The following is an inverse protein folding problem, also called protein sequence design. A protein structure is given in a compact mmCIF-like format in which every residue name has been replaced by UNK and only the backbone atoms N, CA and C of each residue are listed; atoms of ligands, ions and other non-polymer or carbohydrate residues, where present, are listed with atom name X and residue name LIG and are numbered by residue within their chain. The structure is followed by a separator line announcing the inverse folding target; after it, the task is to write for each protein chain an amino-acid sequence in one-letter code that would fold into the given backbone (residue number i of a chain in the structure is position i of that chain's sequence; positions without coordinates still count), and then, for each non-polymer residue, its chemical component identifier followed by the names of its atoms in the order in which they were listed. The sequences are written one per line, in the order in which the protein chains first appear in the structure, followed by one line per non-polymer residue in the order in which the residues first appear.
data_IF_694358619017
#
_entry.id   IF_694358619017
#
_cell.length_a   1.000
_cell.length_b   1.000
_cell.length_c   1.000
_cell.angle_alpha   90.00
_cell.angle_beta   90.00
_cell.angle_gamma   90.00
#
_symmetry.space_group_name_H-M   'P 1'
#
loop_
_entity.id
_entity.type
_entity.pdbx_description
1 polymer ?
#
# COMPACT_ATOMS: atom_id res chain seq x y z
N UNK A 1 -62.18 -29.99 -44.04
CA UNK A 1 -61.00 -30.35 -44.35
C UNK A 1 -60.92 -31.11 -43.68
N UNK A 2 -60.99 -32.73 -44.08
CA UNK A 2 -60.78 -33.90 -43.38
C UNK A 2 -59.61 -33.98 -43.22
N UNK A 3 -58.62 -34.81 -42.20
CA UNK A 3 -57.58 -35.20 -41.74
C UNK A 3 -57.32 -37.02 -41.85
N UNK A 4 -57.28 -37.50 -42.46
CA UNK A 4 -56.60 -38.82 -42.76
C UNK A 4 -56.47 -39.47 -42.06
N UNK A 5 -56.62 -40.68 -40.91
CA UNK A 5 -56.82 -41.62 -40.60
C UNK A 5 -55.36 -43.01 -41.17
N UNK A 6 -54.58 -42.93 -40.83
CA UNK A 6 -53.99 -44.07 -40.86
C UNK A 6 -54.37 -45.41 -40.22
N UNK A 7 -54.93 -46.47 -41.09
CA UNK A 7 -55.07 -48.15 -40.61
C UNK A 7 -54.01 -48.90 -39.98
N UNK A 8 -54.39 -49.45 -38.90
CA UNK A 8 -53.61 -50.35 -38.21
C UNK A 8 -53.96 -51.75 -38.82
N UNK A 9 -53.09 -52.60 -39.39
CA UNK A 9 -52.98 -53.87 -39.29
C UNK A 9 -53.29 -54.72 -38.35
N UNK A 10 -54.45 -55.53 -38.15
CA UNK A 10 -54.20 -56.42 -37.23
C UNK A 10 -53.15 -57.88 -37.40
N UNK A 11 -52.57 -58.22 -36.79
CA UNK A 11 -51.86 -59.72 -36.96
C UNK A 11 -52.38 -59.96 -35.21
N UNK A 12 -52.99 -61.25 -35.34
CA UNK A 12 -53.44 -62.23 -34.40
C UNK A 12 -51.82 -62.65 -33.55
N UNK A 13 -52.12 -63.15 -32.44
CA UNK A 13 -51.65 -63.76 -31.40
C UNK A 13 -50.32 -64.76 -31.83
N UNK A 14 -49.41 -64.60 -31.25
CA UNK A 14 -48.68 -65.91 -31.35
C UNK A 14 -47.52 -65.65 -29.33
N UNK A 15 -48.30 -66.62 -28.66
CA UNK A 15 -47.89 -67.38 -27.58
C UNK A 15 -46.44 -66.17 -26.45
N UNK A 16 -46.88 -65.54 -25.37
CA UNK A 16 -46.40 -65.60 -24.59
C UNK A 16 -45.42 -66.86 -23.93
N UNK A 17 -44.35 -66.44 -23.82
CA UNK A 17 -43.05 -67.02 -23.00
C UNK A 17 -42.05 -65.91 -22.49
N UNK A 18 -42.18 -65.97 -21.43
CA UNK A 18 -41.04 -65.04 -20.56
C UNK A 18 -39.55 -65.52 -20.78
N UNK A 19 -38.95 -64.41 -21.40
CA UNK A 19 -37.76 -64.27 -21.71
C UNK A 19 -36.55 -64.10 -20.75
N UNK A 20 -36.41 -65.39 -20.07
CA UNK A 20 -35.77 -64.75 -18.36
C UNK A 20 -34.46 -64.25 -18.71
N UNK A 21 -34.63 -62.81 -18.14
CA UNK A 21 -33.48 -61.77 -18.27
C UNK A 21 -32.19 -62.55 -17.31
N UNK A 22 -31.06 -62.81 -18.30
CA UNK A 22 -29.84 -63.53 -17.97
C UNK A 22 -29.39 -62.31 -16.94
N UNK A 23 -29.46 -63.30 -15.50
CA UNK A 23 -28.81 -62.87 -14.32
C UNK A 23 -27.56 -61.69 -15.03
N UNK A 24 -27.70 -60.72 -14.40
CA UNK A 24 -26.31 -60.14 -14.48
C UNK A 24 -25.50 -60.70 -13.84
N UNK A 25 -23.97 -61.69 -14.28
CA UNK A 25 -23.23 -61.82 -13.70
C UNK A 25 -22.19 -60.78 -12.99
N UNK A 26 -22.25 -61.42 -11.49
CA UNK A 26 -21.56 -60.22 -10.38
C UNK A 26 -20.11 -60.02 -10.92
N UNK A 27 -20.05 -58.51 -11.37
CA UNK A 27 -19.10 -57.81 -11.77
C UNK A 27 -17.55 -58.26 -10.75
N UNK A 28 -16.41 -58.93 -11.88
CA UNK A 28 -15.54 -59.33 -10.97
C UNK A 28 -15.14 -58.38 -9.96
N UNK A 29 -14.21 -58.51 -8.54
CA UNK A 29 -13.73 -57.16 -7.51
C UNK A 29 -12.32 -56.26 -8.51
N UNK A 30 -13.30 -55.11 -8.35
CA UNK A 30 -12.12 -54.27 -9.05
C UNK A 30 -10.69 -54.37 -8.51
N UNK A 31 -9.77 -55.45 -9.45
CA UNK A 31 -8.54 -55.09 -8.44
C UNK A 31 -7.94 -54.09 -8.38
N UNK A 32 -7.67 -53.91 -6.92
CA UNK A 32 -6.96 -52.14 -6.82
C UNK A 32 -5.52 -52.12 -7.74
N UNK A 33 -5.36 -51.14 -8.53
CA UNK A 33 -4.02 -50.99 -8.90
C UNK A 33 -3.00 -50.64 -7.70
N UNK A 34 -2.13 -51.47 -8.19
CA UNK A 34 -0.96 -51.07 -6.71
C UNK A 34 -0.72 -49.34 -6.64
N UNK A 35 -0.74 -49.26 -5.15
CA UNK A 35 -0.26 -47.82 -5.22
C UNK A 35 1.26 -47.82 -5.02
N UNK A 36 1.52 -47.18 -5.95
CA UNK A 36 2.89 -46.36 -5.85
C UNK A 36 3.57 -45.72 -4.98
N UNK A 37 4.60 -46.88 -4.57
CA UNK A 37 5.25 -46.24 -3.30
C UNK A 37 6.45 -45.05 -2.98
N UNK A 38 6.52 -44.54 -4.38
CA UNK A 38 7.23 -43.45 -4.46
C UNK A 38 6.14 -42.03 -3.97
N UNK A 39 4.74 -42.22 -3.99
CA UNK A 39 3.71 -41.51 -3.85
C UNK A 39 2.80 -41.80 -3.42
N UNK A 40 2.10 -41.94 -1.24
CA UNK A 40 1.75 -42.52 -0.63
C UNK A 40 0.29 -41.85 -0.85
N UNK A 41 0.02 -40.87 -1.35
CA UNK A 41 -1.08 -40.13 -1.71
C UNK A 41 -2.18 -40.56 -2.52
N UNK A 42 -3.47 -41.01 -1.83
CA UNK A 42 -5.02 -41.20 -3.18
C UNK A 42 -4.91 -39.91 -3.51
N UNK A 43 -5.65 -40.15 -5.40
CA UNK A 43 -5.57 -39.04 -6.38
C UNK A 43 -6.54 -38.46 -5.51
N UNK A 44 -7.57 -38.56 -4.73
CA UNK A 44 -8.48 -37.55 -4.13
C UNK A 44 -7.65 -36.19 -3.52
N UNK A 45 -6.66 -36.81 -2.38
CA UNK A 45 -5.82 -36.24 -1.35
C UNK A 45 -4.54 -35.55 -2.19
N UNK A 46 -4.58 -35.84 -3.41
CA UNK A 46 -3.57 -35.05 -4.53
C UNK A 46 -4.30 -33.95 -5.15
N UNK A 47 -5.70 -34.07 -5.42
CA UNK A 47 -6.50 -33.43 -6.49
C UNK A 47 -6.73 -32.19 -5.37
N UNK A 48 -6.91 -32.26 -3.74
CA UNK A 48 -7.10 -31.42 -2.64
C UNK A 48 -6.00 -30.36 -2.49
N UNK A 49 -4.54 -31.17 -2.66
CA UNK A 49 -3.42 -30.47 -2.21
C UNK A 49 -3.29 -29.80 -3.20
N UNK A 50 -3.24 -30.24 -4.81
CA UNK A 50 -2.93 -29.01 -5.64
C UNK A 50 -3.87 -28.15 -6.00
N UNK A 51 -5.29 -28.53 -5.18
CA UNK A 51 -6.75 -27.16 -5.40
C UNK A 51 -5.61 -26.17 -4.01
N UNK A 52 -5.64 -26.57 -3.23
CA UNK A 52 -5.47 -26.18 -1.87
C UNK A 52 -3.60 -25.02 -2.66
N UNK A 53 -2.94 -25.37 -2.85
CA UNK A 53 -1.71 -24.76 -3.75
C UNK A 53 -2.16 -23.75 -4.65
N UNK A 54 -3.17 -24.35 -5.63
CA UNK A 54 -3.39 -23.33 -6.67
C UNK A 54 -4.07 -22.03 -5.93
N UNK A 55 -5.10 -22.53 -5.12
CA UNK A 55 -5.45 -21.37 -4.10
C UNK A 55 -4.59 -20.41 -3.30
N UNK A 56 -3.70 -20.91 -2.79
CA UNK A 56 -2.50 -20.23 -2.22
C UNK A 56 -1.94 -19.48 -2.97
N UNK A 57 -1.24 -20.09 -3.94
CA UNK A 57 -0.12 -18.92 -5.37
C UNK A 57 -1.98 -18.01 -5.56
N UNK A 58 -2.68 -18.27 -6.12
CA UNK A 58 -3.92 -17.64 -6.36
C UNK A 58 -4.40 -16.41 -5.64
N UNK A 59 -3.78 -16.37 -4.00
CA UNK A 59 -4.10 -15.36 -3.34
C UNK A 59 -2.52 -14.77 -2.81
N UNK A 60 -1.74 -15.44 -3.35
CA UNK A 60 -0.54 -14.45 -3.16
C UNK A 60 0.20 -13.85 -4.67
N UNK A 61 -0.87 -13.97 -5.51
CA UNK A 61 -0.32 -13.44 -6.62
C UNK A 61 -1.60 -12.30 -7.21
N UNK A 62 -2.71 -12.47 -7.00
CA UNK A 62 -3.85 -11.52 -7.42
C UNK A 62 -3.55 -10.35 -6.38
N UNK A 63 -2.71 -10.12 -5.20
CA UNK A 63 -3.18 -8.45 -4.44
C UNK A 63 -2.05 -7.86 -4.99
N UNK A 64 -0.75 -8.18 -5.92
CA UNK A 64 0.49 -7.36 -5.92
C UNK A 64 -0.29 -7.13 -7.89
N UNK A 65 -1.63 -7.56 -8.21
CA UNK A 65 -2.12 -6.78 -9.68
C UNK A 65 -3.00 -6.14 -9.02
N UNK A 66 -3.22 -5.79 -8.06
CA UNK A 66 -3.68 -4.42 -6.95
C UNK A 66 -2.54 -3.43 -7.57
N UNK A 67 -1.74 -2.63 -8.60
CA UNK A 67 -1.88 -1.41 -8.34
C UNK A 67 -2.23 -0.52 -8.79
N UNK A 68 -2.09 0.32 -7.38
CA UNK A 68 -2.43 1.61 -7.65
C UNK A 68 -1.22 2.54 -8.23
N UNK A 69 -1.70 3.27 -9.66
CA UNK A 69 -1.09 3.53 -10.28
C UNK A 69 -2.09 5.06 -10.48
N UNK A 70 -1.77 5.71 -9.81
CA UNK A 70 -2.36 7.31 -9.08
C UNK A 70 -1.92 8.21 -10.99
N UNK A 71 -2.40 8.61 -11.39
CA UNK A 71 -1.49 9.64 -12.82
C UNK A 71 -1.37 10.95 -12.47
N UNK A 72 -1.59 10.94 -11.31
CA UNK A 72 -1.58 13.03 -10.41
C UNK A 72 -1.27 12.91 -9.63
N UNK A 73 0.15 13.45 -8.73
CA UNK A 73 0.74 13.24 -7.68
C UNK A 73 0.44 14.36 -6.58
N UNK A 74 -1.16 14.03 -6.44
CA UNK A 74 -2.20 15.33 -5.20
C UNK A 74 -2.72 14.51 -4.40
N UNK A 75 -3.00 12.71 -4.13
CA UNK A 75 -3.63 12.20 -3.50
C UNK A 75 -2.02 11.38 -2.98
N UNK A 76 -2.33 10.83 -1.60
CA UNK A 76 -1.36 9.77 -0.99
C UNK A 76 -1.78 8.45 -1.44
N UNK A 77 -0.91 7.77 -2.30
CA UNK A 77 -1.86 6.66 -2.99
C UNK A 77 -0.72 5.45 -2.47
N UNK A 78 -1.97 5.02 -1.47
CA UNK A 78 -1.74 3.45 -0.68
C UNK A 78 -2.72 3.66 0.27
N UNK A 79 -4.08 3.57 0.24
CA UNK A 79 -5.39 3.84 1.63
C UNK A 79 -4.88 1.85 1.76
N UNK A 80 -4.92 1.53 2.98
CA UNK A 80 -5.33 0.12 3.22
C UNK A 80 -6.69 0.11 2.50
N UNK A 81 -7.40 -1.43 2.29
CA UNK A 81 -8.31 -1.38 1.84
C UNK A 81 -9.22 -1.50 2.65
N UNK A 82 -9.65 -0.29 2.68
CA UNK A 82 -11.02 0.20 3.48
C UNK A 82 -11.07 0.99 4.10
N UNK A 83 -9.16 1.93 4.02
CA UNK A 83 -9.66 3.43 4.51
C UNK A 83 -9.88 4.28 3.44
N UNK A 84 -9.97 5.92 4.09
CA UNK A 84 -10.66 6.40 2.59
C UNK A 84 -9.29 7.28 2.25
N UNK A 85 -9.31 7.48 0.80
CA UNK A 85 -8.65 8.27 -0.04
C UNK A 85 -8.18 9.56 0.85
N UNK A 86 -7.45 9.90 0.87
CA UNK A 86 -6.18 11.38 1.69
C UNK A 86 -5.95 12.21 0.39
N UNK A 87 -6.21 13.73 0.94
CA UNK A 87 -5.49 14.63 -0.08
C UNK A 87 -4.61 14.80 -0.02
N UNK A 88 -3.40 15.70 -0.44
CA UNK A 88 -1.96 16.38 0.34
C UNK A 88 -2.06 16.97 1.00
N UNK A 89 -2.79 16.69 1.59
CA UNK A 89 -3.59 17.85 3.26
C UNK A 89 -3.86 16.77 3.98
N UNK A 90 -3.73 15.71 4.29
CA UNK A 90 -4.34 14.42 4.66
C UNK A 90 -5.97 14.65 4.99
N UNK A 91 -6.86 14.86 4.21
CA UNK A 91 -7.61 15.46 4.41
C UNK A 91 -8.89 14.04 3.59
N UNK A 92 -9.97 13.69 4.59
CA UNK A 92 -10.42 12.30 3.77
C UNK A 92 -11.72 13.05 2.50
N UNK A 93 -10.59 12.54 1.07
CA UNK A 93 -11.47 13.12 -0.18
C UNK A 93 -12.60 11.35 -0.34
N UNK A 94 -13.89 12.55 -0.49
CA UNK A 94 -15.29 11.78 -0.65
C UNK A 94 -14.92 11.00 -2.21
N UNK A 95 -15.26 9.96 -2.47
CA UNK A 95 -15.32 9.07 -4.29
C UNK A 95 -15.30 9.84 -5.22
N UNK A 96 -16.40 10.88 -4.74
CA UNK A 96 -17.12 11.44 -6.13
C UNK A 96 -15.68 12.88 -6.47
N UNK A 97 -15.14 13.06 -5.36
CA UNK A 97 -14.09 13.84 -6.21
C UNK A 97 -12.49 13.16 -6.54
N UNK A 98 -12.59 11.73 -6.74
CA UNK A 98 -11.52 11.12 -6.73
C UNK A 98 -11.29 11.29 -8.82
N UNK A 99 -11.63 11.10 -9.06
CA UNK A 99 -11.70 11.82 -10.82
C UNK A 99 -11.31 13.13 -10.77
N UNK A 100 -11.99 14.02 -10.20
CA UNK A 100 -10.74 15.62 -10.66
C UNK A 100 -9.48 15.88 -9.94
N UNK A 101 -9.02 14.83 -9.42
CA UNK A 101 -7.64 14.92 -8.88
C UNK A 101 -6.89 13.23 -9.69
N UNK A 102 -7.56 12.78 -10.64
CA UNK A 102 -6.84 12.21 -11.55
C UNK A 102 -6.52 10.81 -10.53
N UNK A 103 -7.01 9.99 -9.71
CA UNK A 103 -7.45 8.96 -9.06
C UNK A 103 -8.60 8.00 -9.85
N UNK A 104 -7.73 7.65 -11.14
CA UNK A 104 -8.81 6.19 -11.87
C UNK A 104 -8.05 4.79 -10.75
N UNK A 105 -9.55 4.07 -10.46
CA UNK A 105 -9.49 2.48 -10.01
C UNK A 105 -8.94 2.25 -11.50
N UNK A 106 -7.77 1.58 -11.32
CA UNK A 106 -6.79 0.89 -12.57
C UNK A 106 -7.50 -0.25 -12.60
N UNK A 107 -8.20 -1.02 -11.62
CA UNK A 107 -8.15 -2.29 -11.06
C UNK A 107 -9.56 -2.32 -12.39
N UNK A 108 -8.75 -4.15 -13.38
CA UNK A 108 -10.10 -4.77 -13.74
C UNK A 108 -11.37 -5.04 -12.63
N UNK A 109 -12.38 -4.94 -13.04
CA UNK A 109 -13.47 -5.63 -12.29
C UNK A 109 -13.00 -7.13 -11.53
N UNK A 110 -12.58 -7.87 -12.71
CA UNK A 110 -12.18 -9.06 -12.06
C UNK A 110 -11.50 -9.71 -11.02
N UNK A 111 -10.28 -8.50 -11.69
CA UNK A 111 -9.58 -8.24 -10.19
C UNK A 111 -9.43 -8.06 -8.92
N UNK A 112 -10.14 -6.94 -8.77
CA UNK A 112 -11.14 -6.17 -7.44
C UNK A 112 -11.61 -7.43 -6.96
N UNK A 113 -12.59 -8.11 -7.89
CA UNK A 113 -13.52 -8.93 -7.32
C UNK A 113 -12.62 -10.61 -6.71
N UNK A 114 -11.45 -10.58 -7.18
CA UNK A 114 -10.62 -11.49 -6.83
C UNK A 114 -9.74 -11.40 -5.43
N UNK A 115 -9.25 -10.11 -5.17
CA UNK A 115 -8.48 -9.52 -4.28
C UNK A 115 -9.76 -9.53 -3.01
N UNK A 116 -10.89 -9.00 -3.20
CA UNK A 116 -12.24 -9.37 -2.24
C UNK A 116 -12.23 -10.71 -1.54
N UNK A 117 -12.50 -11.38 -2.94
CA UNK A 117 -12.42 -12.64 -2.14
C UNK A 117 -11.24 -13.64 -1.65
N UNK A 118 -9.99 -13.10 -1.49
CA UNK A 118 -9.00 -13.28 -1.24
C UNK A 118 -8.04 -12.63 0.11
N UNK A 119 -8.66 -12.14 0.53
CA UNK A 119 -8.65 -10.68 1.53
C UNK A 119 -8.64 -11.08 2.85
N UNK A 120 -9.97 -11.88 3.16
CA UNK A 120 -9.86 -12.77 4.24
C UNK A 120 -8.53 -13.46 4.42
N UNK A 121 -8.02 -14.40 3.63
CA UNK A 121 -7.04 -15.26 3.50
C UNK A 121 -5.94 -14.76 3.96
N UNK A 122 -5.50 -13.59 2.72
CA UNK A 122 -4.74 -12.74 2.48
C UNK A 122 -3.93 -12.27 3.91
N UNK A 123 -5.20 -11.53 5.23
CA UNK A 123 -4.91 -10.99 5.78
C UNK A 123 -4.82 -12.16 7.27
N UNK A 124 -5.33 -12.87 7.37
CA UNK A 124 -5.22 -14.23 8.11
C UNK A 124 -3.74 -14.88 8.11
N UNK A 125 -3.17 -14.62 7.16
CA UNK A 125 -1.58 -15.42 6.53
C UNK A 125 -0.52 -14.23 6.54
N UNK A 126 -1.15 -12.87 6.61
CA UNK A 126 -0.11 -11.40 6.52
C UNK A 126 0.54 -11.65 5.00
N UNK A 127 -0.05 -12.13 3.99
CA UNK A 127 0.56 -11.97 2.61
C UNK A 127 0.31 -11.03 1.55
N UNK A 128 -0.99 -10.39 1.91
CA UNK A 128 -1.27 -8.63 1.39
C UNK A 128 0.05 -7.91 1.12
N UNK A 129 0.79 -7.35 2.32
CA UNK A 129 1.72 -6.85 2.30
C UNK A 129 2.89 -6.33 1.55
N UNK A 130 3.10 -7.50 0.26
CA UNK A 130 4.09 -8.00 -0.63
C UNK A 130 5.22 -7.05 -0.90
N UNK A 131 4.04 -5.73 -1.74
CA UNK A 131 4.72 -4.89 -2.48
C UNK A 131 4.64 -3.53 -2.00
N UNK A 132 4.13 -3.21 -0.75
CA UNK A 132 4.51 -2.00 -0.04
C UNK A 132 5.70 -2.20 1.05
N UNK A 133 5.79 -3.02 1.27
CA UNK A 133 6.62 -3.45 2.12
C UNK A 133 8.51 -3.21 1.24
N UNK A 134 7.82 -4.01 0.13
CA UNK A 134 9.72 -3.64 -0.54
C UNK A 134 9.40 -2.66 -1.69
N UNK A 135 8.22 -2.01 -1.75
CA UNK A 135 8.06 -0.83 -2.61
C UNK A 135 7.33 0.23 -1.78
N UNK A 136 7.58 0.82 -0.92
CA UNK A 136 6.70 1.61 0.15
C UNK A 136 6.54 2.65 -1.10
N UNK A 137 4.66 3.13 -1.64
CA UNK A 137 5.13 4.31 -2.50
C UNK A 137 5.69 5.57 -1.95
N UNK A 138 6.68 6.07 -3.18
CA UNK A 138 7.25 7.12 -2.50
C UNK A 138 6.00 8.00 -2.33
N UNK A 139 6.02 8.61 -1.02
CA UNK A 139 4.92 9.68 -1.03
C UNK A 139 6.18 11.40 -1.57
N UNK A 140 5.15 12.24 -1.70
CA UNK A 140 6.14 13.45 -1.83
C UNK A 140 7.39 13.63 -1.18
N UNK A 141 8.40 13.87 -1.16
CA UNK A 141 9.58 14.62 -0.67
C UNK A 141 9.27 15.27 0.22
N UNK A 142 9.74 15.51 1.35
CA UNK A 142 9.76 17.04 2.30
C UNK A 142 11.21 17.72 1.95
N UNK A 143 11.18 19.26 1.86
CA UNK A 143 12.66 19.48 2.02
C UNK A 143 12.18 21.03 3.12
N UNK A 144 13.17 21.49 3.73
CA UNK A 144 13.02 22.83 4.90
C UNK A 144 14.03 24.06 4.49
N UNK A 145 13.95 24.80 3.63
CA UNK A 145 14.57 25.83 3.48
C UNK A 145 14.96 26.61 4.89
N UNK A 146 16.03 27.23 5.31
CA UNK A 146 16.20 27.92 6.74
C UNK A 146 16.52 29.24 6.32
N UNK A 147 16.46 30.56 7.11
CA UNK A 147 17.45 31.52 7.08
C UNK A 147 17.51 31.72 8.58
N UNK A 148 18.65 31.75 9.05
CA UNK A 148 19.19 32.25 10.61
C UNK A 148 19.39 33.58 10.89
N UNK A 149 18.53 33.98 11.48
CA UNK A 149 18.61 36.13 11.61
C UNK A 149 19.40 36.49 12.57
N UNK A 150 20.37 37.20 12.85
CA UNK A 150 20.74 38.08 13.68
C UNK A 150 19.96 39.10 14.86
N UNK A 151 20.14 39.41 15.89
CA UNK A 151 19.25 40.46 16.60
C UNK A 151 18.61 41.56 16.22
N UNK A 152 19.11 42.04 14.41
CA UNK A 152 18.75 43.13 13.49
C UNK A 152 17.81 42.76 12.45
N UNK A 153 17.95 41.17 12.94
CA UNK A 153 17.12 40.54 11.58
C UNK A 153 17.40 40.84 10.31
N UNK A 154 18.78 40.73 10.38
CA UNK A 154 19.84 40.36 8.96
C UNK A 154 20.43 38.74 9.10
N UNK A 155 20.07 38.26 7.73
CA UNK A 155 20.50 36.60 7.71
C UNK A 155 21.57 36.12 8.16
N UNK A 156 22.46 35.88 8.53
CA UNK A 156 23.67 35.07 8.69
C UNK A 156 23.88 33.79 8.36
N UNK A 157 23.34 33.01 8.30
CA UNK A 157 23.19 31.68 7.15
C UNK A 157 21.72 31.08 6.75
N UNK A 158 21.85 30.73 5.62
CA UNK A 158 20.94 29.90 5.23
C UNK A 158 21.33 28.72 4.45
N UNK A 159 20.41 27.81 4.11
CA UNK A 159 20.45 26.39 3.68
C UNK A 159 19.31 25.34 3.56
N UNK A 160 19.28 24.45 3.56
CA UNK A 160 18.46 23.38 3.42
C UNK A 160 18.37 21.81 4.24
N UNK A 161 17.57 21.02 4.52
CA UNK A 161 17.26 20.25 4.94
C UNK A 161 16.47 19.43 4.21
N UNK A 162 17.20 17.91 3.94
CA UNK A 162 18.08 17.19 4.01
C UNK A 162 19.06 17.84 2.71
N UNK A 163 20.12 18.30 2.85
CA UNK A 163 21.21 18.53 1.74
C UNK A 163 22.56 17.74 1.46
N UNK A 164 22.60 17.04 0.49
CA UNK A 164 23.81 16.22 0.22
C UNK A 164 25.25 16.24 0.10
N UNK A 165 25.42 17.90 0.20
CA UNK A 165 26.31 18.99 0.04
C UNK A 165 26.91 19.44 1.36
N UNK A 166 25.81 19.68 2.41
CA UNK A 166 26.04 19.85 3.95
C UNK A 166 26.44 18.31 4.46
N UNK A 167 25.60 17.42 4.62
CA UNK A 167 25.11 16.25 5.02
C UNK A 167 26.15 14.76 5.01
N UNK A 168 27.27 14.97 4.72
CA UNK A 168 28.14 14.03 4.44
C UNK A 168 28.81 13.48 5.77
N UNK A 169 28.85 11.77 5.81
CA UNK A 169 28.53 10.55 4.95
C UNK A 169 26.97 10.56 4.89
N UNK A 170 26.65 9.94 4.43
CA UNK A 170 25.00 9.57 3.76
C UNK A 170 24.48 9.06 5.03
N UNK A 171 24.57 8.54 5.63
CA UNK A 171 24.19 8.33 7.76
C UNK A 171 23.02 9.72 7.96
N UNK A 172 24.39 10.72 7.97
CA UNK A 172 23.86 11.77 8.69
C UNK A 172 22.51 12.88 7.86
N UNK A 173 22.86 12.73 6.23
CA UNK A 173 21.74 13.08 5.16
C UNK A 173 20.51 12.08 5.51
N UNK A 174 20.44 10.68 6.18
CA UNK A 174 19.57 10.01 6.16
C UNK A 174 18.70 10.62 7.55
N UNK A 175 19.34 10.91 8.33
CA UNK A 175 19.03 11.35 9.65
C UNK A 175 18.58 12.58 9.35
N UNK A 176 19.01 13.69 8.86
CA UNK A 176 18.27 15.23 8.70
C UNK A 176 17.10 14.42 7.65
N UNK A 177 17.04 13.52 6.62
CA UNK A 177 15.54 13.37 5.59
C UNK A 177 14.16 12.99 6.28
N UNK A 178 15.09 11.78 7.85
CA UNK A 178 13.85 11.36 8.54
C UNK A 178 13.40 12.28 9.49
N UNK A 179 14.42 13.32 9.57
CA UNK A 179 13.91 14.87 10.34
C UNK A 179 12.81 15.33 10.23
N UNK A 180 13.07 15.72 8.47
CA UNK A 180 12.22 16.46 8.29
C UNK A 180 10.83 15.99 7.66
N UNK A 181 10.93 14.06 7.21
CA UNK A 181 9.76 13.10 6.97
C UNK A 181 9.08 13.37 8.51
N UNK A 182 9.40 13.34 9.58
CA UNK A 182 9.17 13.37 11.25
C UNK A 182 7.81 14.89 10.97
N UNK A 183 7.95 15.83 10.02
CA UNK A 183 7.64 17.13 10.18
C UNK A 183 6.16 17.13 9.78
N UNK A 184 5.67 15.82 9.00
CA UNK A 184 4.12 15.84 8.56
C UNK A 184 2.86 15.87 9.88
N UNK A 185 2.60 16.88 9.32
CA UNK A 185 0.90 16.88 9.91
C UNK A 185 0.10 18.20 8.51
N UNK A 186 -1.15 17.64 8.28
CA UNK A 186 -1.39 19.00 7.66
C UNK A 186 -2.27 20.09 8.02
N UNK A 187 -2.45 19.58 9.14
CA UNK A 187 -3.28 20.33 9.83
C UNK A 187 -2.87 21.61 11.03
N UNK A 188 -1.11 21.10 11.10
CA UNK A 188 -0.43 21.94 11.53
C UNK A 188 0.84 21.68 10.82
N UNK A 189 1.50 22.67 10.04
CA UNK A 189 2.89 22.05 9.14
C UNK A 189 4.06 22.51 10.32
N UNK A 190 4.42 20.99 10.55
CA UNK A 190 5.78 20.73 11.59
C UNK A 190 4.95 21.29 13.07
N UNK A 191 4.63 20.03 13.73
CA UNK A 191 4.00 19.88 14.65
C UNK A 191 4.95 19.22 15.49
N UNK A 192 6.16 19.55 16.57
CA UNK A 192 6.73 19.54 17.66
C UNK A 192 8.38 19.03 17.50
N UNK A 193 8.84 19.12 16.13
CA UNK A 193 9.90 18.83 15.53
C UNK A 193 10.53 19.76 15.28
N UNK A 194 9.95 21.02 14.90
CA UNK A 194 10.47 22.54 14.31
C UNK A 194 11.12 23.17 15.21
N UNK A 195 10.54 23.13 16.61
CA UNK A 195 11.25 23.94 17.32
C UNK A 195 12.37 23.12 17.87
N UNK A 196 12.89 22.00 17.61
CA UNK A 196 13.91 21.37 18.11
C UNK A 196 14.73 21.62 17.06
N UNK A 197 14.45 21.36 15.98
CA UNK A 197 15.29 21.93 14.44
C UNK A 197 15.48 23.34 14.41
N UNK A 198 14.82 24.19 14.73
CA UNK A 198 14.49 25.70 14.89
C UNK A 198 15.66 26.06 16.47
N UNK A 199 16.14 25.49 17.30
CA UNK A 199 16.89 25.67 18.27
C UNK A 199 18.21 25.12 18.32
N UNK A 200 18.13 24.22 17.50
CA UNK A 200 19.46 23.53 16.63
C UNK A 200 20.48 24.72 15.77
N UNK A 201 19.47 25.01 14.85
CA UNK A 201 19.97 26.02 14.21
C UNK A 201 20.45 27.00 14.55
N UNK A 202 19.65 27.53 15.42
CA UNK A 202 20.25 28.88 16.41
C UNK A 202 20.95 28.89 17.61
N UNK A 203 21.20 27.44 17.55
CA UNK A 203 22.81 27.29 18.05
C UNK A 203 23.79 27.28 17.62
N UNK A 204 23.64 26.20 16.54
CA UNK A 204 24.51 25.55 15.54
C UNK A 204 25.30 27.26 15.05
N UNK A 205 24.69 28.31 14.37
CA UNK A 205 24.98 29.50 13.94
C UNK A 205 24.97 30.73 14.85
N UNK A 206 24.34 30.76 15.92
CA UNK A 206 24.35 31.73 16.70
C UNK A 206 23.44 33.04 16.61
N UNK A 207 22.63 32.27 16.34
CA UNK A 207 21.26 33.58 15.86
C UNK A 207 20.46 33.64 16.75
N UNK A 208 19.62 34.65 16.39
CA UNK A 208 18.38 35.72 17.36
C UNK A 208 17.17 34.50 16.99
N UNK A 209 16.86 34.44 15.42
CA UNK A 209 15.26 33.69 15.36
C UNK A 209 16.13 33.32 13.79
N UNK A 210 15.18 32.25 13.60
CA UNK A 210 15.34 31.18 12.49
C UNK A 210 13.41 31.57 11.54
N UNK A 211 14.09 31.16 9.98
CA UNK A 211 13.10 31.32 9.29
C UNK A 211 12.91 29.65 8.30
N UNK A 212 11.85 29.31 8.66
CA UNK A 212 11.86 28.19 8.04
C UNK A 212 10.58 27.52 7.14
N UNK A 213 10.87 27.15 6.27
CA UNK A 213 9.95 27.13 5.06
C UNK A 213 9.59 25.53 4.40
N UNK A 214 8.94 24.81 4.39
CA UNK A 214 8.24 23.75 4.71
C UNK A 214 8.06 23.69 2.99
N UNK A 215 8.94 22.91 2.03
CA UNK A 215 8.12 22.69 0.93
C UNK A 215 8.13 21.21 0.61
N UNK A 216 7.52 20.82 -0.41
CA UNK A 216 7.03 19.93 -0.94
C UNK A 216 7.81 19.74 -1.98
N UNK A 217 8.72 18.59 -2.77
CA UNK A 217 9.20 17.99 -3.93
C UNK A 217 8.89 16.94 -4.52
N UNK A 218 7.73 17.15 -5.57
CA UNK A 218 7.28 16.03 -6.61
C UNK A 218 7.70 16.04 -7.45
N UNK A 219 7.47 14.27 -6.99
CA UNK A 219 8.03 13.42 -7.59
C UNK A 219 7.61 13.68 -9.76
N UNK A 220 8.97 13.61 -10.40
CA UNK A 220 8.61 13.68 -11.86
C UNK A 220 7.65 12.66 -12.60
N UNK A 221 6.47 12.89 -13.68
CA UNK A 221 5.60 12.24 -14.00
C UNK A 221 6.44 11.48 -15.15
N UNK A 222 6.17 9.91 -15.62
CA UNK A 222 7.14 10.10 -16.70
C UNK A 222 6.81 10.72 -18.09
N UNK A 223 6.38 11.36 -18.30
CA UNK A 223 6.24 12.31 -19.11
C UNK A 223 7.16 13.44 -19.35
N UNK A 224 7.32 14.06 -17.75
CA UNK A 224 8.13 14.89 -18.00
C UNK A 224 9.41 14.30 -18.14
N UNK A 225 10.18 13.39 -17.11
CA UNK A 225 10.97 12.70 -18.02
C UNK A 225 11.84 12.69 -19.07
N UNK A 226 10.94 12.11 -20.02
CA UNK A 226 10.69 12.20 -21.29
C UNK A 226 11.10 13.22 -21.93
N UNK A 227 10.23 14.50 -21.63
CA UNK A 227 10.49 15.93 -22.13
C UNK A 227 12.12 16.90 -21.62
N UNK A 228 12.09 15.93 -20.72
CA UNK A 228 13.73 16.27 -20.36
C UNK A 228 14.01 16.88 -19.24
N UNK A 229 12.47 17.43 -18.71
CA UNK A 229 12.92 18.10 -16.90
C UNK A 229 13.65 17.15 -16.03
N UNK A 230 14.47 18.55 -15.54
CA UNK A 230 15.10 17.16 -14.38
C UNK A 230 14.66 17.33 -13.31
N UNK A 231 14.97 16.32 -12.11
CA UNK A 231 14.33 16.34 -11.19
C UNK A 231 14.18 17.40 -9.92
N UNK A 232 14.90 18.46 -9.99
CA UNK A 232 15.71 19.52 -9.18
C UNK A 232 15.55 21.06 -10.00
N UNK A 233 14.58 20.39 -10.79
CA UNK A 233 13.23 22.16 -11.49
C UNK A 233 13.26 22.37 -10.37
N UNK A 234 12.70 23.81 -10.38
CA UNK A 234 12.26 24.57 -9.12
C UNK A 234 10.82 24.50 -9.34
N UNK A 235 9.97 23.99 -10.56
CA UNK A 235 8.37 24.04 -10.85
C UNK A 235 7.93 22.40 -10.01
N UNK A 236 8.79 22.00 -9.76
CA UNK A 236 8.68 20.28 -8.89
C UNK A 236 8.88 20.87 -7.53
N UNK A 237 8.75 22.18 -7.18
CA UNK A 237 8.61 22.29 -5.46
C UNK A 237 7.65 22.65 -5.40
N UNK A 238 6.91 22.47 -3.99
CA UNK A 238 5.41 23.56 -3.58
C UNK A 238 5.92 23.84 -2.38
N UNK A 239 5.52 25.20 -2.15
CA UNK A 239 5.78 25.96 -0.82
C UNK A 239 4.58 25.42 0.09
N UNK A 240 4.51 24.61 0.98
CA UNK A 240 3.78 24.49 2.47
C UNK A 240 3.35 25.48 2.93
N UNK A 241 4.23 25.99 3.83
CA UNK A 241 4.51 27.07 4.60
C UNK A 241 5.50 27.33 5.32
N UNK A 242 5.70 28.62 5.97
CA UNK A 242 6.75 29.12 6.44
C UNK A 242 6.34 29.18 8.22
N UNK A 243 7.57 29.22 8.99
CA UNK A 243 7.08 29.25 10.38
C UNK A 243 8.72 30.08 10.78
N UNK A 244 8.23 30.96 12.11
CA UNK A 244 9.17 31.56 12.54
C UNK A 244 9.72 31.27 14.10
N UNK A 245 10.86 30.70 14.42
CA UNK A 245 11.25 30.37 15.72
C UNK A 245 12.17 31.27 16.41
N UNK A 246 11.88 32.60 17.48
CA UNK A 246 12.48 33.25 17.93
C UNK A 246 13.12 32.76 19.00
N UNK A 247 14.74 32.62 19.46
CA UNK A 247 15.78 31.89 21.01
C UNK A 247 14.85 32.66 22.16
N UNK A 248 14.65 31.11 22.75
CA UNK A 248 13.75 31.43 23.70
C UNK A 248 12.11 31.63 23.68
N UNK A 249 11.39 31.42 22.43
CA UNK A 249 10.38 30.63 22.41
C UNK A 249 10.19 28.96 22.97
N UNK A 250 9.06 29.08 23.95
CA UNK A 250 8.56 27.60 24.66
C UNK A 250 8.70 26.67 23.56
N UNK A 251 9.50 25.69 23.11
CA UNK A 251 8.87 24.78 22.53
C UNK A 251 7.15 24.03 22.74
N UNK A 252 6.04 24.45 21.53
CA UNK A 252 5.04 23.53 21.95
C UNK A 252 5.04 21.84 22.44
N UNK A 253 4.20 22.03 23.28
CA UNK A 253 4.91 20.21 23.71
C UNK A 253 4.50 19.68 23.14
N UNK A 254 5.50 18.82 22.74
CA UNK A 254 6.02 17.39 21.70
C UNK A 254 4.15 16.29 21.57
N UNK A 255 3.53 16.37 20.94
CA UNK A 255 2.87 15.41 21.38
C UNK A 255 3.19 14.21 21.30
N UNK A 256 4.24 13.63 21.27
CA UNK A 256 5.33 12.47 20.73
C UNK A 256 5.94 12.58 21.91
N UNK A 257 6.06 13.94 23.16
CA UNK A 257 6.71 13.84 24.61
C UNK A 257 6.00 13.43 25.40
N UNK A 258 4.62 12.98 25.38
CA UNK A 258 3.33 12.25 26.16
C UNK A 258 3.54 11.27 26.09
N UNK A 259 4.47 10.18 25.45
CA UNK A 259 4.70 8.74 25.31
C UNK A 259 6.20 8.39 26.09
N UNK A 260 7.36 9.26 26.34
CA UNK A 260 8.54 8.67 27.13
C UNK A 260 8.08 8.21 28.14
N UNK A 261 7.78 6.89 28.69
CA UNK A 261 7.59 6.12 29.69
C UNK A 261 8.62 7.05 30.65
N UNK A 262 8.59 7.08 31.95
CA UNK A 262 9.09 8.07 33.01
C UNK A 262 10.92 6.54 33.47
N UNK A 263 11.63 7.35 33.71
CA UNK A 263 13.08 6.29 33.85
C UNK A 263 12.63 5.14 34.70
N UNK A 264 12.69 3.81 34.77
CA UNK A 264 11.99 2.76 35.37
C UNK A 264 11.01 2.37 34.73
N UNK A 265 9.98 2.78 33.82
CA UNK A 265 9.26 2.11 33.20
C UNK A 265 9.59 0.45 32.29
N UNK A 266 8.73 -0.64 33.26
CA UNK A 266 8.90 -2.21 32.94
C UNK A 266 8.19 -2.42 31.61
N UNK A 267 9.21 -2.12 30.60
CA UNK A 267 9.46 -2.46 29.40
C UNK A 267 8.95 -4.19 29.58
N UNK A 268 7.52 -4.87 28.98
CA UNK A 268 7.20 -6.17 29.56
C UNK A 268 8.00 -7.09 28.35
N UNK A 269 8.73 -8.15 28.80
CA UNK A 269 9.67 -9.02 28.30
C UNK A 269 11.05 -8.47 28.06
N UNK A 270 11.76 -7.35 28.45
CA UNK A 270 13.03 -6.64 28.98
C UNK A 270 12.92 -6.59 30.06
N UNK A 271 13.86 -7.66 31.11
CA UNK A 271 14.52 -8.14 32.27
C UNK A 271 15.21 -7.18 32.17
N UNK A 272 16.30 -6.10 33.22
CA UNK A 272 17.08 -5.51 33.27
C UNK A 272 18.27 -5.83 32.72
#
# INVERSE_FOLDING_TARGET
MAKQRPEKPSGDSAADKPVEKPAKRPKPPREKKPRDPAMPWSPAVRTLVSLAVLFHLAAVFVPPWFLYLTPMHKATPAVPPGEPVRDARGEDLPPNRWREIGVEIQAPPLVAGLAKFFDHYANLLYINNGYEFFSPNPSVSHVVDYEVLDDNGQPIAEGRLPDLRDQWPRLYYHRHMMLVEQTQTPDNPLNGVEDTVAEWLLAKYGGASVRMTLSIHHLLTPQRVIDGMRPDDPSTYERVGTFTHRKGDVPRPNAAVESIPAPGTTIPGVTP
#
